data_IF_699804796990
#
_entry.id   IF_699804796990
#
_cell.length_a   1.000
_cell.length_b   1.000
_cell.length_c   1.000
_cell.angle_alpha   90.00
_cell.angle_beta   90.00
_cell.angle_gamma   90.00
#
_symmetry.space_group_name_H-M   'P 1'
#
loop_
_entity.id
_entity.type
_entity.pdbx_description
1 polymer ?
#
# COMPACT_ATOMS: atom_id res chain seq x y z
N UNK A 1 15.37 -11.75 -5.22
CA UNK A 1 14.63 -11.72 -3.66
C UNK A 1 12.95 -11.87 -3.61
N UNK A 2 12.62 -12.84 -3.05
CA UNK A 2 10.82 -13.24 -2.89
C UNK A 2 10.32 -12.02 -2.42
N UNK A 3 9.52 -11.18 -2.56
CA UNK A 3 8.59 -10.00 -1.65
C UNK A 3 8.09 -10.83 -0.95
N UNK A 4 8.11 -10.58 0.53
CA UNK A 4 7.79 -11.18 1.58
C UNK A 4 6.18 -11.33 1.55
N UNK A 5 5.28 -12.02 1.99
CA UNK A 5 3.72 -12.42 2.29
C UNK A 5 3.29 -11.23 2.47
N UNK A 6 3.44 -10.11 2.95
CA UNK A 6 3.11 -8.91 4.18
C UNK A 6 3.34 -8.08 3.12
N UNK A 7 4.31 -8.16 2.62
CA UNK A 7 4.55 -6.44 1.01
C UNK A 7 3.47 -7.10 0.40
N UNK A 8 3.01 -8.28 -0.45
CA UNK A 8 2.27 -8.55 -1.49
C UNK A 8 0.93 -8.30 -1.22
N UNK A 9 1.15 -8.44 0.50
CA UNK A 9 -1.08 -8.73 0.67
C UNK A 9 -1.39 -7.07 1.12
N UNK A 10 -0.01 -5.96 1.28
CA UNK A 10 -0.41 -4.23 1.73
C UNK A 10 -0.18 -3.94 0.13
N UNK A 11 -0.05 -4.05 -0.81
CA UNK A 11 -0.09 -4.16 -2.36
C UNK A 11 -0.70 -4.01 -2.28
N UNK A 12 -1.51 -5.49 -2.45
CA UNK A 12 -3.05 -6.12 -2.88
C UNK A 12 -4.07 -4.85 -1.93
N UNK A 13 -3.88 -4.56 -1.31
CA UNK A 13 -4.83 -4.03 -0.46
C UNK A 13 -4.78 -2.36 -0.53
N UNK A 14 -3.23 -2.08 -0.71
CA UNK A 14 -3.52 -0.77 -1.22
C UNK A 14 -4.01 -0.23 -3.16
N UNK A 15 -3.98 -1.53 -3.87
CA UNK A 15 -4.58 -1.64 -5.28
C UNK A 15 -5.94 -1.73 -5.40
N UNK A 16 -6.51 -2.23 -4.69
CA UNK A 16 -7.94 -2.51 -4.16
C UNK A 16 -8.42 -1.09 -3.40
N UNK A 17 -8.02 -0.59 -2.65
CA UNK A 17 -8.58 0.90 -2.21
C UNK A 17 -8.40 1.58 -3.37
N UNK A 18 -7.09 1.72 -3.75
CA UNK A 18 -7.45 2.69 -4.96
C UNK A 18 -8.34 2.45 -5.98
N UNK A 19 -8.34 1.30 -6.26
CA UNK A 19 -9.31 0.56 -7.73
C UNK A 19 -10.83 0.81 -7.23
N UNK A 20 -11.16 0.60 -6.02
CA UNK A 20 -12.41 1.06 -4.96
C UNK A 20 -12.56 2.80 -5.00
N UNK A 21 -11.57 3.45 -4.59
CA UNK A 21 -11.72 4.81 -4.43
C UNK A 21 -12.20 5.66 -6.04
N UNK A 22 -11.40 5.07 -6.75
CA UNK A 22 -11.88 5.38 -8.30
C UNK A 22 -13.09 5.30 -9.14
N UNK A 23 -13.77 3.89 -8.49
CA UNK A 23 -14.72 3.66 -9.36
C UNK A 23 -15.95 4.32 -8.22
N UNK A 24 -16.23 4.36 -6.87
CA UNK A 24 -16.66 5.27 -6.06
C UNK A 24 -16.48 6.79 -6.65
N UNK A 25 -15.68 7.14 -6.89
CA UNK A 25 -15.43 9.04 -7.89
C UNK A 25 -15.76 8.36 -9.21
N UNK A 26 -15.50 8.21 -10.05
CA UNK A 26 -16.10 7.83 -11.41
C UNK A 26 -17.35 7.57 -11.43
N UNK A 27 -18.06 6.95 -10.62
CA UNK A 27 -19.47 6.03 -10.60
C UNK A 27 -20.67 6.80 -9.88
N UNK A 28 -19.95 8.03 -9.55
CA UNK A 28 -20.70 9.31 -8.44
C UNK A 28 -21.77 8.09 -7.57
N UNK A 29 -21.43 6.94 -7.23
CA UNK A 29 -21.74 6.03 -5.92
C UNK A 29 -21.93 6.22 -4.90
N UNK A 30 -21.24 7.60 -4.69
CA UNK A 30 -21.25 8.01 -3.02
C UNK A 30 -20.93 9.76 -3.09
N UNK A 31 -21.21 10.35 -1.88
CA UNK A 31 -20.47 11.39 -1.62
C UNK A 31 -18.90 11.42 -2.19
N UNK A 32 -18.54 12.93 -2.65
CA UNK A 32 -17.46 13.04 -3.27
C UNK A 32 -16.32 13.27 -1.78
N UNK A 33 -16.68 13.63 -0.66
CA UNK A 33 -15.78 12.95 0.38
C UNK A 33 -15.19 11.65 0.01
N UNK A 34 -16.52 10.96 -0.03
CA UNK A 34 -15.88 9.59 0.39
C UNK A 34 -14.96 8.92 -0.66
N UNK A 35 -15.14 9.54 -1.60
CA UNK A 35 -14.15 9.15 -3.16
C UNK A 35 -12.87 9.28 -2.57
N UNK A 36 -12.53 10.88 -2.28
CA UNK A 36 -10.93 11.62 -1.92
C UNK A 36 -10.52 10.51 -0.46
N UNK A 37 -11.57 10.27 0.52
CA UNK A 37 -11.03 9.35 1.64
C UNK A 37 -11.10 8.02 1.40
N UNK A 38 -11.10 7.57 -0.01
CA UNK A 38 -10.44 6.07 -0.11
C UNK A 38 -9.62 6.07 -1.12
N UNK A 39 -9.16 7.19 -1.34
CA UNK A 39 -8.00 7.02 -2.22
C UNK A 39 -7.14 7.94 -1.56
N UNK A 40 -6.74 8.80 -0.36
CA UNK A 40 -6.06 8.84 1.06
C UNK A 40 -5.78 7.63 1.42
N UNK A 41 -6.59 7.05 2.00
CA UNK A 41 -6.84 5.77 2.84
C UNK A 41 -6.05 4.87 1.86
N UNK A 42 -5.97 4.55 0.47
CA UNK A 42 -5.56 3.72 -0.58
C UNK A 42 -3.73 3.77 -0.46
N UNK A 43 -3.52 4.98 -0.60
CA UNK A 43 -2.21 6.18 -0.66
C UNK A 43 -1.62 5.52 0.31
N UNK A 44 -2.14 5.62 2.12
CA UNK A 44 -1.51 5.74 3.12
C UNK A 44 -1.05 4.69 3.39
N UNK A 45 -1.99 3.54 3.11
CA UNK A 45 -1.87 2.14 3.04
C UNK A 45 -0.61 1.58 1.94
N UNK A 46 -0.50 1.90 0.80
CA UNK A 46 0.68 1.96 0.45
C UNK A 46 1.84 2.64 0.61
N UNK A 47 1.80 3.91 1.08
CA UNK A 47 2.92 4.26 1.57
C UNK A 47 4.09 3.63 3.14
N UNK A 48 2.68 2.77 3.54
CA UNK A 48 3.50 2.17 4.98
C UNK A 48 3.59 0.73 4.34
N UNK A 49 2.80 0.04 3.27
CA UNK A 49 3.45 -1.21 2.95
C UNK A 49 4.98 -0.47 2.54
N UNK A 50 5.35 0.18 1.65
CA UNK A 50 6.71 0.29 1.03
C UNK A 50 7.53 0.73 2.08
N UNK A 51 7.09 1.85 3.47
CA UNK A 51 8.59 1.89 4.37
C UNK A 51 8.52 0.60 4.95
N UNK A 52 7.20 -0.07 5.34
CA UNK A 52 7.77 -1.69 5.83
C UNK A 52 8.71 -2.34 5.09
N UNK A 53 8.32 -2.55 3.69
CA UNK A 53 9.39 -3.30 3.12
C UNK A 53 10.67 -2.55 2.79
N UNK A 54 10.93 -1.52 3.11
CA UNK A 54 11.96 -0.63 2.79
C UNK A 54 13.18 -1.08 4.32
N UNK A 55 12.08 -0.67 5.44
CA UNK A 55 12.71 -1.28 6.46
C UNK A 55 13.48 -3.09 6.90
N UNK A 56 12.36 -3.86 5.99
CA UNK A 56 12.87 -4.90 5.35
C UNK A 56 14.37 -5.60 5.42
N UNK A 57 14.29 -4.58 3.85
CA UNK A 57 15.14 -4.68 3.38
C UNK A 57 17.01 -3.68 3.64
N UNK A 58 16.40 -2.95 4.72
CA UNK A 58 17.85 -2.46 5.47
C UNK A 58 17.99 -3.27 6.50
N UNK A 59 17.38 -4.18 6.73
CA UNK A 59 17.73 -5.17 8.23
C UNK A 59 18.27 -6.41 7.64
N UNK A 60 17.92 -6.81 6.57
CA UNK A 60 18.55 -7.69 5.70
C UNK A 60 19.58 -7.30 5.26
N UNK A 61 20.03 -6.20 5.10
CA UNK A 61 21.78 -5.77 4.46
C UNK A 61 22.23 -5.27 5.47
N UNK A 62 21.89 -5.28 6.01
CA UNK A 62 23.10 -4.93 7.62
C UNK A 62 23.33 -6.24 8.52
N UNK A 63 22.08 -7.69 8.10
CA UNK A 63 22.71 -8.75 8.35
C UNK A 63 23.77 -9.19 7.58
N UNK A 64 23.74 -9.06 6.37
CA UNK A 64 24.97 -9.60 5.16
C UNK A 64 26.05 -8.75 4.84
N UNK A 65 26.43 -7.18 5.82
CA UNK A 65 27.17 -6.80 5.82
C UNK A 65 27.96 -7.24 7.13
N UNK A 66 27.62 -7.96 8.30
CA UNK A 66 28.17 -8.82 9.51
C UNK A 66 28.61 -9.96 9.47
N UNK A 67 27.97 -10.73 8.08
CA UNK A 67 28.02 -12.36 7.68
C UNK A 67 29.92 -11.79 7.07
#
# INVERSE_FOLDING_TARGET
MKPGRLEVLLYIVGVLLLLGGAVVRVGHLASARLGFTLLAAGFLVGSVGRLVGWRRARRLRQQELKA
#
